data_IF_144528904227
#
_entry.id   IF_144528904227
#
_cell.length_a   1.000
_cell.length_b   1.000
_cell.length_c   1.000
_cell.angle_alpha   90.00
_cell.angle_beta   90.00
_cell.angle_gamma   90.00
#
_symmetry.space_group_name_H-M   'P 1'
#
loop_
_entity.id
_entity.type
_entity.pdbx_description
1 polymer ?
#
# COMPACT_ATOMS: atom_id res chain seq x y z
N UNK A 1 -8.35 11.93 -4.40
CA UNK A 1 -8.46 11.45 -3.03
C UNK A 1 -7.28 11.24 -2.30
N UNK A 2 -6.29 11.69 -1.19
CA UNK A 2 -5.25 11.68 -0.82
C UNK A 2 -5.21 9.43 -0.26
N UNK A 3 -4.04 9.14 -0.47
CA UNK A 3 -4.05 8.11 -0.17
C UNK A 3 -4.36 7.46 0.77
N UNK A 4 -4.17 8.47 1.88
CA UNK A 4 -4.45 8.02 3.25
C UNK A 4 -6.00 7.81 3.11
N UNK A 5 -6.21 8.81 2.71
CA UNK A 5 -7.98 8.76 2.98
C UNK A 5 -8.72 7.51 1.98
N UNK A 6 -8.13 7.10 1.16
CA UNK A 6 -8.58 6.08 0.58
C UNK A 6 -8.22 4.36 1.29
N UNK A 7 -6.96 4.45 2.49
CA UNK A 7 -6.57 3.78 3.25
C UNK A 7 -7.29 3.63 4.62
N UNK A 8 -7.52 4.52 4.78
CA UNK A 8 -7.91 4.85 6.20
C UNK A 8 -10.13 4.33 5.88
N UNK A 9 -10.42 4.58 4.66
CA UNK A 9 -11.52 4.39 3.83
C UNK A 9 -11.83 3.02 4.12
N UNK A 10 -10.68 2.12 3.16
CA UNK A 10 -10.68 0.37 3.28
C UNK A 10 -10.65 -0.15 4.32
N UNK A 11 -9.67 0.39 5.71
CA UNK A 11 -9.98 -0.25 7.21
C UNK A 11 -10.69 0.31 7.71
N UNK A 12 -12.02 0.73 7.48
CA UNK A 12 -13.21 1.62 8.04
C UNK A 12 -13.12 2.45 9.04
N UNK A 13 -11.76 3.20 8.75
CA UNK A 13 -11.40 4.22 10.18
C UNK A 13 -12.28 5.20 9.26
N UNK A 14 -12.66 5.97 10.58
CA UNK A 14 -13.43 7.30 10.32
C UNK A 14 -12.56 8.17 9.90
N UNK A 15 -12.46 9.13 8.95
CA UNK A 15 -11.75 10.47 8.09
C UNK A 15 -11.08 11.26 9.38
N UNK A 16 -12.26 11.28 10.54
CA UNK A 16 -12.04 12.62 11.52
C UNK A 16 -10.86 11.82 12.49
N UNK A 17 -10.87 10.70 11.92
CA UNK A 17 -9.73 10.03 13.32
C UNK A 17 -8.23 9.69 12.60
N UNK A 18 -7.55 10.92 13.75
CA UNK A 18 -6.03 10.30 13.40
C UNK A 18 -5.06 9.25 14.34
N UNK A 19 -5.29 8.79 14.92
CA UNK A 19 -4.87 7.94 15.81
C UNK A 19 -3.66 7.22 15.12
N UNK A 20 -3.97 6.72 14.24
CA UNK A 20 -3.67 5.76 13.20
C UNK A 20 -2.67 6.00 11.73
N UNK A 21 -2.52 7.25 11.86
CA UNK A 21 -2.12 8.51 10.59
C UNK A 21 -0.50 7.47 10.28
N UNK A 22 0.00 8.18 11.56
CA UNK A 22 1.44 7.81 11.60
C UNK A 22 2.33 6.53 10.91
N UNK A 23 1.52 5.18 11.49
CA UNK A 23 1.56 4.18 10.81
C UNK A 23 1.22 3.85 9.90
N UNK A 24 -0.14 4.40 9.32
CA UNK A 24 -0.53 4.07 8.08
C UNK A 24 0.33 4.81 7.38
N UNK A 25 0.45 6.38 7.33
CA UNK A 25 1.65 6.42 6.19
C UNK A 25 3.19 5.76 6.28
N UNK A 26 3.41 5.31 7.67
CA UNK A 26 5.11 4.15 7.39
C UNK A 26 4.68 3.27 6.54
N UNK A 27 3.27 2.71 6.62
CA UNK A 27 3.08 1.64 5.56
C UNK A 27 2.96 1.82 4.29
N UNK A 28 2.39 3.07 4.06
CA UNK A 28 2.53 3.59 2.21
C UNK A 28 3.88 3.94 2.42
N UNK A 29 4.13 4.41 2.72
CA UNK A 29 5.57 4.91 2.36
C UNK A 29 6.69 3.61 2.13
N UNK A 30 6.79 2.53 3.18
CA UNK A 30 6.95 1.25 3.03
C UNK A 30 6.59 0.56 1.72
N UNK A 31 5.94 0.72 1.47
CA UNK A 31 4.77 -0.02 -0.21
C UNK A 31 5.61 0.56 -1.22
N UNK A 32 5.43 1.90 -1.01
CA UNK A 32 6.30 3.02 -2.36
C UNK A 32 7.41 2.39 -2.58
N UNK A 33 8.47 2.97 -1.58
CA UNK A 33 9.83 2.07 -1.49
C UNK A 33 9.86 0.83 -2.10
N UNK A 34 8.86 -0.23 -1.79
CA UNK A 34 8.75 -1.29 -2.36
C UNK A 34 8.55 -1.85 -3.65
N UNK A 35 7.73 -1.04 -4.28
CA UNK A 35 7.22 -0.66 -5.60
C UNK A 35 8.55 -0.31 -6.28
N UNK A 36 9.32 0.95 -5.93
CA UNK A 36 10.61 1.62 -6.86
C UNK A 36 11.62 0.76 -6.65
N UNK A 37 12.10 -0.33 -5.63
CA UNK A 37 12.90 -1.44 -5.56
C UNK A 37 12.36 -2.73 -6.32
N UNK A 38 11.44 -2.86 -6.58
CA UNK A 38 11.10 -3.58 -8.20
C UNK A 38 10.72 -2.78 -8.95
N UNK A 39 11.84 -1.62 -9.32
CA UNK A 39 11.56 -0.94 -10.42
C UNK A 39 10.70 -0.29 -11.18
N UNK A 40 9.23 -0.54 -10.42
CA UNK A 40 8.63 0.78 -11.14
C UNK A 40 8.91 2.34 -11.10
N UNK A 41 8.54 3.16 -12.20
CA UNK A 41 8.69 4.50 -11.97
C UNK A 41 8.41 5.26 -10.69
N UNK A 42 9.07 6.18 -10.03
CA UNK A 42 8.13 6.83 -9.11
C UNK A 42 7.57 7.83 -9.19
N UNK A 43 7.28 8.45 -10.90
CA UNK A 43 6.51 9.17 -11.30
C UNK A 43 4.75 8.52 -10.81
N UNK A 44 4.98 7.20 -11.65
CA UNK A 44 4.08 6.35 -11.47
C UNK A 44 3.23 5.71 -10.26
N UNK A 45 4.45 5.75 -9.32
CA UNK A 45 3.82 5.22 -7.63
C UNK A 45 3.24 6.82 -7.04
N UNK A 46 3.67 7.78 -7.41
CA UNK A 46 3.10 9.22 -6.46
C UNK A 46 2.16 9.23 -7.63
N UNK A 47 1.53 8.71 -8.32
CA UNK A 47 0.46 9.17 -9.22
C UNK A 47 -1.05 8.62 -8.44
N UNK A 48 -1.47 9.66 -7.83
CA UNK A 48 -2.45 9.03 -6.50
C UNK A 48 -4.09 8.89 -7.95
N UNK A 49 -3.95 8.90 -8.94
CA UNK A 49 -4.89 8.56 -10.20
C UNK A 49 -5.07 7.10 -10.06
N UNK A 50 -3.83 6.25 -10.43
CA UNK A 50 -3.54 5.38 -10.65
C UNK A 50 -4.25 4.27 -9.68
N UNK A 51 -5.50 3.49 -9.84
CA UNK A 51 -6.37 2.46 -9.00
C UNK A 51 -5.66 1.17 -8.85
N UNK A 52 -4.18 0.79 -9.98
CA UNK A 52 -3.31 -0.50 -9.58
C UNK A 52 -2.83 0.15 -8.27
N UNK A 53 -1.39 1.08 -8.54
CA UNK A 53 -1.13 1.30 -7.26
C UNK A 53 -1.81 1.59 -6.16
N UNK A 54 -3.03 2.18 -5.67
CA UNK A 54 -3.96 2.18 -5.04
C UNK A 54 -4.28 0.82 -4.56
N UNK A 55 -4.61 0.13 -5.14
CA UNK A 55 -4.82 -1.16 -4.52
C UNK A 55 -3.74 -2.06 -4.10
N UNK A 56 -2.16 -1.92 -4.57
CA UNK A 56 -1.33 -2.42 -4.20
C UNK A 56 -0.82 -1.75 -2.26
N UNK A 57 -0.98 -0.62 -2.41
CA UNK A 57 -0.86 -0.03 -1.10
C UNK A 57 -1.73 -0.52 -0.07
N UNK A 58 -3.25 -0.61 -0.87
CA UNK A 58 -4.13 -1.39 0.74
C UNK A 58 -3.80 -2.48 0.88
N UNK A 59 -3.60 -3.37 -0.16
CA UNK A 59 -3.32 -4.48 0.17
C UNK A 59 -2.35 -4.97 0.98
N UNK A 60 -0.93 -3.44 0.98
CA UNK A 60 0.10 -4.16 1.82
C UNK A 60 -0.39 -3.67 3.39
N UNK A 61 -1.05 -2.05 3.28
CA UNK A 61 -1.33 -1.83 4.70
C UNK A 61 -2.30 -2.50 5.07
N UNK A 62 -3.51 -3.36 4.83
CA UNK A 62 -4.12 -4.46 5.23
C UNK A 62 -3.29 -5.71 5.85
N UNK A 63 -2.52 -5.82 4.97
CA UNK A 63 -1.69 -7.05 6.02
C UNK A 63 -0.72 -7.19 7.09
N UNK A 64 -0.16 -5.60 6.77
CA UNK A 64 0.59 -5.10 8.32
C UNK A 64 -0.17 -4.22 9.49
N UNK A 65 -1.41 -3.34 9.14
CA UNK A 65 -1.37 -3.23 9.58
C UNK A 65 -2.19 -3.91 10.93
N UNK A 66 -2.16 -3.50 12.28
CA UNK A 66 -2.28 -4.60 13.29
C UNK A 66 -2.17 -6.10 13.29
N UNK A 67 -0.69 -5.80 13.63
CA UNK A 67 0.10 -7.02 13.56
C UNK A 67 -1.04 -8.10 14.77
N UNK A 68 -0.50 -9.25 14.64
CA UNK A 68 -1.48 -10.55 14.94
C UNK A 68 -0.97 -10.58 16.46
N UNK A 69 -1.86 -11.13 17.31
CA UNK A 69 -1.97 -10.74 18.43
C UNK A 69 -0.45 -12.12 19.27
N UNK A 70 -0.46 -13.08 18.14
CA UNK A 70 0.71 -13.81 18.15
C UNK A 70 2.47 -13.25 17.97
N UNK A 71 2.57 -11.74 17.17
CA UNK A 71 3.94 -11.13 17.23
C UNK A 71 4.15 -11.89 15.12
N UNK A 72 3.32 -12.55 15.21
CA UNK A 72 4.18 -13.33 13.83
C UNK A 72 3.67 -12.17 12.59
N UNK A 73 4.43 -12.43 11.55
CA UNK A 73 4.16 -11.42 10.24
C UNK A 73 2.65 -12.04 9.61
N UNK A 74 1.34 -10.99 8.92
CA UNK A 74 0.55 -12.04 7.94
C UNK A 74 1.49 -11.73 6.75
N UNK A 75 1.39 -12.88 6.00
CA UNK A 75 2.06 -13.26 4.65
C UNK A 75 0.58 -12.45 3.63
N UNK A 76 1.85 -12.07 2.80
CA UNK A 76 0.98 -10.92 1.14
C UNK A 76 -0.09 -12.43 0.72
N UNK A 77 -1.28 -11.87 0.17
CA UNK A 77 -1.80 -12.78 -0.54
C UNK A 77 -1.07 -12.70 -2.20
N UNK A 78 -0.94 -14.35 -2.10
CA UNK A 78 -0.36 -14.55 -3.57
C UNK A 78 -0.68 -13.60 -5.10
N UNK A 79 -2.07 -13.41 -4.73
CA UNK A 79 -2.23 -12.06 -5.79
C UNK A 79 -1.18 -10.78 -6.10
N UNK A 80 -0.48 -9.82 -4.74
CA UNK A 80 0.37 -9.00 -4.27
C UNK A 80 1.50 -8.90 -5.43
N UNK A 81 2.26 -10.42 -5.25
CA UNK A 81 2.85 -10.27 -6.34
C UNK A 81 2.76 -10.21 -7.64
N UNK A 82 1.58 -10.85 -8.18
CA UNK A 82 1.11 -10.70 -9.61
C UNK A 82 1.18 -9.35 -9.64
N UNK A 83 0.23 -8.35 -8.93
CA UNK A 83 -0.13 -7.06 -9.27
C UNK A 83 1.20 -6.22 -9.41
N UNK A 84 2.22 -6.31 -8.44
CA UNK A 84 3.38 -5.75 -8.16
C UNK A 84 4.20 -6.14 -9.79
N UNK A 85 4.28 -7.16 -9.89
CA UNK A 85 4.89 -7.76 -11.57
C UNK A 85 4.30 -7.25 -12.84
N UNK A 86 2.79 -7.00 -12.33
CA UNK A 86 2.10 -6.24 -13.98
C UNK A 86 2.45 -4.75 -13.88
N UNK A 87 2.41 -4.14 -12.93
CA UNK A 87 3.22 -2.67 -12.34
C UNK A 87 4.38 -2.53 -13.22
N UNK A 88 5.59 -3.47 -12.50
CA UNK A 88 6.77 -3.15 -13.14
C UNK A 88 6.83 -3.85 -14.75
N UNK A 89 6.00 -4.40 -15.44
CA UNK A 89 6.11 -4.78 -16.59
C UNK A 89 5.48 -3.80 -17.30
N UNK A 90 4.40 -3.10 -16.79
CA UNK A 90 3.88 -2.19 -17.54
C UNK A 90 4.45 -0.30 -17.85
N UNK A 91 5.02 -0.07 -16.29
CA UNK A 91 5.67 1.44 -15.96
C UNK A 91 7.38 0.96 -15.84
N UNK A 92 7.80 -0.43 -15.16
CA UNK A 92 9.25 -0.76 -15.15
C UNK A 92 9.94 0.15 -16.27
N UNK A 93 11.35 1.36 -15.89
CA UNK A 93 11.97 1.45 -16.94
C UNK A 93 12.93 0.76 -16.91
#
# INVERSE_FOLDING_TARGET
MAILDIVKKALLIPQVETYADDELNTHINSCKHYLESCGVDPSYINDESNPMVSTVIIIYVKTFYGFKNDGSAKELPKSFDMLVGQLALTKGS
#
